data_IF_748013185791
#
_entry.id   IF_748013185791
#
_cell.length_a   1.000
_cell.length_b   1.000
_cell.length_c   1.000
_cell.angle_alpha   90.00
_cell.angle_beta   90.00
_cell.angle_gamma   90.00
#
_symmetry.space_group_name_H-M   'P 1'
#
loop_
_entity.id
_entity.type
_entity.pdbx_description
1 polymer ?
#
# COMPACT_ATOMS: atom_id res chain seq x y z
N UNK A 1 12.30 -0.18 19.25
CA UNK A 1 12.52 1.67 19.42
C UNK A 1 13.83 1.87 18.50
N UNK A 2 13.30 2.56 17.62
CA UNK A 2 14.80 3.28 16.42
C UNK A 2 14.93 4.37 17.12
N UNK A 3 15.85 4.41 18.29
CA UNK A 3 16.48 5.79 18.30
C UNK A 3 17.21 6.20 17.05
N UNK A 4 16.27 7.32 16.35
CA UNK A 4 17.54 7.98 15.73
C UNK A 4 17.89 9.31 16.34
N UNK A 5 19.47 8.87 16.42
CA UNK A 5 20.29 9.73 17.18
C UNK A 5 20.47 11.17 15.90
N UNK A 6 20.31 11.94 16.70
CA UNK A 6 19.99 13.30 16.43
C UNK A 6 20.64 14.32 16.94
N UNK A 7 22.18 14.42 16.64
CA UNK A 7 23.39 15.61 17.46
C UNK A 7 22.80 16.65 16.85
N UNK A 8 22.89 17.55 17.83
CA UNK A 8 22.17 19.32 17.88
C UNK A 8 22.27 19.79 16.42
N UNK A 9 23.63 19.84 15.69
CA UNK A 9 23.80 20.37 13.99
C UNK A 9 23.47 19.41 12.79
N UNK A 10 23.91 18.31 13.42
CA UNK A 10 22.81 16.81 12.35
C UNK A 10 21.83 16.64 12.70
N UNK A 11 20.84 17.14 13.81
CA UNK A 11 19.34 17.24 13.72
C UNK A 11 18.44 17.63 12.72
N UNK A 12 18.99 18.82 12.40
CA UNK A 12 17.89 19.53 11.44
C UNK A 12 17.76 18.99 10.00
N UNK A 13 19.07 18.37 9.57
CA UNK A 13 19.47 18.02 8.37
C UNK A 13 19.26 16.51 8.33
N UNK A 14 19.43 15.53 9.16
CA UNK A 14 18.19 14.23 9.61
C UNK A 14 16.79 14.36 9.64
N UNK A 15 16.26 15.56 10.32
CA UNK A 15 14.61 15.62 10.40
C UNK A 15 14.27 16.43 9.18
N UNK A 16 15.28 16.77 7.86
CA UNK A 16 14.74 16.92 6.52
C UNK A 16 15.28 15.85 5.72
N UNK A 17 15.98 15.53 5.82
CA UNK A 17 16.22 13.78 4.64
C UNK A 17 14.79 12.89 5.03
N UNK A 18 14.35 12.87 6.23
CA UNK A 18 13.18 12.32 6.57
C UNK A 18 12.16 13.08 6.43
N UNK A 19 11.70 14.11 5.96
CA UNK A 19 10.68 14.90 5.53
C UNK A 19 10.66 14.61 3.94
N UNK A 20 11.97 14.82 3.51
CA UNK A 20 12.23 14.83 1.66
C UNK A 20 11.97 13.38 1.71
N UNK A 21 12.34 12.24 2.32
CA UNK A 21 11.87 11.15 2.12
C UNK A 21 10.41 10.71 1.92
N UNK A 22 9.79 11.19 3.14
CA UNK A 22 8.52 10.82 3.09
C UNK A 22 7.64 11.50 2.05
N UNK A 23 8.00 13.28 1.57
CA UNK A 23 7.63 13.40 0.23
C UNK A 23 7.83 12.76 -0.80
N UNK A 24 8.91 12.29 -1.30
CA UNK A 24 9.35 11.31 -2.26
C UNK A 24 8.15 9.93 -2.17
N UNK A 25 8.27 9.75 -1.66
CA UNK A 25 7.27 8.29 -1.05
C UNK A 25 5.62 8.70 -1.92
N UNK A 26 5.58 9.71 -1.23
CA UNK A 26 3.94 10.77 -1.72
C UNK A 26 3.98 10.73 -3.03
N UNK A 27 4.96 11.18 -3.28
CA UNK A 27 4.61 11.64 -4.82
C UNK A 27 4.81 10.27 -5.96
N UNK A 28 5.58 9.42 -5.25
CA UNK A 28 5.36 7.63 -6.06
C UNK A 28 4.19 7.14 -5.71
N UNK A 29 3.64 7.15 -4.42
CA UNK A 29 2.13 6.71 -4.15
C UNK A 29 0.84 7.47 -4.53
N UNK A 30 1.18 9.10 -5.37
CA UNK A 30 0.54 9.75 -6.07
C UNK A 30 0.40 9.23 -7.72
N UNK A 31 1.77 9.07 -8.03
CA UNK A 31 1.83 8.30 -9.72
C UNK A 31 1.09 7.27 -9.44
N UNK A 32 1.64 6.16 -8.64
CA UNK A 32 0.20 4.98 -8.67
C UNK A 32 -0.70 5.30 -9.15
N UNK A 33 -1.21 6.10 -8.10
CA UNK A 33 -3.07 6.30 -7.84
C UNK A 33 -3.36 7.01 -9.29
N UNK A 34 -2.13 8.26 -9.72
CA UNK A 34 -2.41 8.56 -10.96
C UNK A 34 -2.91 8.11 -12.27
N UNK A 35 -2.09 6.31 -12.30
CA UNK A 35 -2.35 5.71 -13.72
C UNK A 35 -3.56 4.98 -13.05
N UNK A 36 -3.57 4.53 -12.00
CA UNK A 36 -5.19 4.27 -11.44
C UNK A 36 -6.72 4.52 -11.85
N UNK A 37 -6.14 6.28 -11.69
CA UNK A 37 -7.24 6.67 -12.00
C UNK A 37 -7.74 7.16 -13.35
N UNK A 38 -6.58 7.08 -14.28
CA UNK A 38 -6.57 7.18 -15.76
C UNK A 38 -6.83 6.14 -16.30
N UNK A 39 -6.55 4.50 -15.76
CA UNK A 39 -7.11 3.31 -16.47
C UNK A 39 -8.61 2.96 -15.90
N UNK A 40 -9.28 3.58 -14.73
CA UNK A 40 -10.63 3.50 -14.05
C UNK A 40 -11.36 5.07 -14.96
N UNK A 41 -10.78 5.91 -16.22
CA UNK A 41 -11.43 6.87 -16.57
C UNK A 41 -11.97 7.59 -15.65
N UNK A 42 -11.60 7.89 -14.65
CA UNK A 42 -11.97 9.28 -13.47
C UNK A 42 -11.60 9.99 -13.11
N UNK A 43 -10.19 10.81 -14.39
CA UNK A 43 -9.41 11.78 -14.94
C UNK A 43 -9.76 11.55 -16.29
N UNK A 44 -9.86 13.52 -16.59
CA UNK A 44 -9.43 13.66 -18.07
C UNK A 44 -8.08 13.69 -18.70
N UNK A 45 -8.53 13.66 -19.84
CA UNK A 45 -6.82 13.98 -20.12
C UNK A 45 -6.04 15.32 -19.53
N UNK A 46 -6.74 16.32 -19.37
CA UNK A 46 -6.44 17.83 -19.40
C UNK A 46 -6.16 17.57 -17.78
N UNK A 47 -6.95 16.74 -17.00
CA UNK A 47 -6.69 16.37 -15.58
C UNK A 47 -5.18 15.61 -15.42
N UNK A 48 -4.90 14.77 -16.34
CA UNK A 48 -3.82 14.07 -16.09
C UNK A 48 -2.81 14.89 -16.50
N UNK A 49 -2.64 15.88 -17.66
CA UNK A 49 -1.65 16.59 -17.69
C UNK A 49 -1.38 17.36 -16.29
N UNK A 50 -2.62 18.15 -16.27
CA UNK A 50 -2.28 19.31 -14.96
C UNK A 50 -1.60 18.72 -13.61
N UNK A 51 -2.06 17.39 -13.38
CA UNK A 51 -1.54 16.18 -12.01
C UNK A 51 0.18 16.23 -12.60
N UNK A 52 0.20 15.75 -13.80
CA UNK A 52 1.75 15.04 -14.19
C UNK A 52 2.78 16.59 -13.59
N UNK A 53 1.85 17.48 -14.49
CA UNK A 53 3.20 19.09 -14.56
C UNK A 53 3.63 19.35 -12.79
N UNK A 54 2.36 19.03 -12.17
CA UNK A 54 2.16 19.63 -10.63
C UNK A 54 3.18 18.88 -9.86
N UNK A 55 3.60 17.23 -10.29
CA UNK A 55 3.87 15.98 -9.31
C UNK A 55 5.56 16.80 -9.85
N UNK A 56 5.53 16.98 -10.79
CA UNK A 56 7.34 17.63 -11.79
C UNK A 56 7.59 18.31 -11.18
N UNK A 57 6.65 19.49 -11.16
CA UNK A 57 7.32 20.58 -10.35
C UNK A 57 7.33 20.56 -9.00
N UNK A 58 6.90 19.59 -7.87
CA UNK A 58 7.09 19.02 -6.65
C UNK A 58 8.68 18.38 -6.82
N UNK A 59 8.85 17.39 -7.85
CA UNK A 59 10.04 16.69 -8.11
C UNK A 59 11.25 17.75 -7.90
N UNK A 60 11.06 19.04 -9.34
CA UNK A 60 12.38 19.78 -9.19
C UNK A 60 12.53 20.17 -7.84
N UNK A 61 11.43 20.88 -7.36
CA UNK A 61 11.76 21.47 -6.13
C UNK A 61 12.70 20.40 -4.80
N UNK A 62 12.37 18.98 -4.58
CA UNK A 62 12.86 18.07 -4.19
C UNK A 62 14.26 17.79 -4.31
N UNK A 63 14.52 18.30 -5.38
CA UNK A 63 15.86 17.70 -6.19
C UNK A 63 16.78 18.96 -5.32
N UNK A 64 16.31 20.01 -5.73
CA UNK A 64 16.73 22.11 -5.28
C UNK A 64 16.86 21.51 -3.80
N UNK A 65 16.12 20.69 -3.36
CA UNK A 65 16.43 20.81 -1.73
C UNK A 65 17.88 20.19 -1.31
N UNK A 66 17.50 18.67 -1.99
CA UNK A 66 18.42 17.71 -1.77
C UNK A 66 19.89 18.26 -2.03
N UNK A 67 19.51 18.75 -3.31
CA UNK A 67 21.19 19.77 -3.47
C UNK A 67 21.60 20.40 -3.00
N UNK A 68 21.10 21.66 -2.29
CA UNK A 68 21.54 22.88 -1.51
C UNK A 68 21.81 21.89 -0.21
N UNK A 69 21.23 21.00 0.45
CA UNK A 69 21.42 20.68 1.74
C UNK A 69 22.26 19.35 1.91
N UNK A 70 22.87 18.93 0.89
CA UNK A 70 23.93 17.86 0.88
C UNK A 70 23.25 16.53 1.39
N UNK A 71 21.80 16.15 1.48
CA UNK A 71 21.07 15.23 2.26
C UNK A 71 20.44 14.17 1.43
N UNK A 72 21.16 13.82 0.10
CA UNK A 72 20.46 12.68 -1.00
C UNK A 72 20.77 11.34 -0.36
N UNK A 73 22.28 11.10 0.48
CA UNK A 73 22.61 9.86 0.72
C UNK A 73 22.16 9.51 1.85
N UNK A 74 21.64 10.54 2.64
CA UNK A 74 20.61 10.06 4.36
C UNK A 74 19.24 9.70 3.82
N UNK A 75 18.80 10.64 3.18
CA UNK A 75 17.42 10.47 2.28
C UNK A 75 17.29 8.86 1.63
N UNK A 76 18.00 8.48 0.86
CA UNK A 76 18.44 6.86 0.58
C UNK A 76 18.10 5.77 1.36
N UNK A 77 19.45 6.25 2.26
CA UNK A 77 19.22 5.52 3.94
C UNK A 77 18.24 4.94 4.43
N UNK A 78 17.00 6.14 4.77
CA UNK A 78 15.78 6.42 5.32
C UNK A 78 14.89 5.25 4.55
N UNK A 79 14.92 5.82 3.18
CA UNK A 79 13.92 4.93 2.54
C UNK A 79 14.35 3.24 2.12
N UNK A 80 15.94 3.08 1.87
CA UNK A 80 16.48 1.66 2.10
C UNK A 80 15.91 0.65 3.56
N UNK A 81 16.06 1.92 5.14
CA UNK A 81 15.43 1.15 6.32
C UNK A 81 14.19 1.00 6.47
N UNK A 82 13.00 2.12 5.80
CA UNK A 82 11.95 2.09 5.63
C UNK A 82 11.23 0.71 4.74
N UNK A 83 11.76 0.53 3.77
CA UNK A 83 11.29 -0.59 2.87
C UNK A 83 11.86 -1.90 3.54
N UNK A 84 12.93 -2.08 4.34
CA UNK A 84 13.14 -3.15 4.92
C UNK A 84 12.44 -3.60 6.41
N UNK A 85 11.58 -2.53 7.09
CA UNK A 85 10.67 -2.32 8.31
C UNK A 85 9.67 -2.90 7.00
N UNK A 86 9.26 -2.54 6.47
CA UNK A 86 7.72 -2.77 6.32
C UNK A 86 7.86 -4.48 5.31
N UNK A 87 8.63 -4.35 4.58
CA UNK A 87 8.96 -6.23 4.29
C UNK A 87 9.11 -7.06 5.55
N UNK A 88 9.69 -6.88 6.44
CA UNK A 88 9.76 -7.19 7.89
C UNK A 88 8.18 -7.63 8.32
N UNK A 89 7.21 -6.16 8.44
CA UNK A 89 6.23 -6.50 8.74
C UNK A 89 5.13 -7.20 7.70
N UNK A 90 5.27 -7.11 6.54
CA UNK A 90 4.59 -8.20 5.75
C UNK A 90 4.90 -9.40 6.39
N UNK A 91 6.21 -9.82 6.02
CA UNK A 91 6.15 -11.50 6.26
C UNK A 91 6.27 -11.95 7.69
N UNK A 92 5.72 -10.79 8.57
CA UNK A 92 4.76 -11.31 10.20
C UNK A 92 3.35 -11.30 9.90
N UNK A 93 3.06 -10.99 9.17
CA UNK A 93 1.43 -11.29 8.36
C UNK A 93 1.20 -12.06 7.60
N UNK A 94 1.73 -13.56 8.05
CA UNK A 94 0.94 -14.98 7.40
C UNK A 94 -0.38 -15.14 7.49
N UNK A 95 -0.73 -14.90 6.57
CA UNK A 95 -2.15 -15.40 5.70
C UNK A 95 -2.51 -16.84 6.17
N UNK A 96 -1.94 -17.57 7.15
CA UNK A 96 -2.34 -19.42 7.69
C UNK A 96 -3.44 -19.15 8.56
N UNK A 97 -4.44 -19.18 7.24
CA UNK A 97 -5.63 -20.64 7.69
C UNK A 97 -6.90 -19.94 6.46
N UNK A 98 -6.98 -20.83 5.17
CA UNK A 98 -7.92 -20.76 4.75
C UNK A 98 -8.97 -22.12 4.71
N UNK A 99 -8.93 -22.56 5.58
CA UNK A 99 -9.58 -24.11 5.68
C UNK A 99 -10.68 -24.07 6.80
N UNK A 100 -10.55 -23.32 7.30
CA UNK A 100 -11.91 -23.09 8.40
C UNK A 100 -13.05 -23.35 7.69
N UNK A 101 -13.20 -23.16 6.80
CA UNK A 101 -14.71 -22.83 6.09
C UNK A 101 -15.86 -23.84 5.14
N UNK A 102 -15.05 -25.13 5.13
CA UNK A 102 -15.96 -25.89 4.40
C UNK A 102 -16.11 -27.16 5.41
N UNK A 103 -16.89 -27.09 6.74
CA UNK A 103 -17.29 -28.39 7.13
C UNK A 103 -18.52 -27.89 8.00
N UNK A 104 -19.89 -27.64 7.38
CA UNK A 104 -21.20 -27.76 7.77
C UNK A 104 -22.22 -27.57 6.70
N UNK A 105 -22.50 -28.40 5.71
CA UNK A 105 -23.67 -29.20 4.90
C UNK A 105 -24.18 -30.28 5.12
N UNK A 106 -24.21 -30.62 6.52
CA UNK A 106 -25.03 -32.07 6.93
C UNK A 106 -26.06 -31.94 7.09
N UNK A 107 -26.94 -31.83 5.43
CA UNK A 107 -28.47 -31.90 5.61
C UNK A 107 -28.57 -33.44 5.35
N UNK A 108 -29.81 -33.40 6.65
CA UNK A 108 -30.28 -34.88 7.19
C UNK A 108 -31.75 -34.83 6.27
N UNK A 109 -31.55 -35.78 5.20
CA UNK A 109 -32.93 -36.43 4.36
C UNK A 109 -32.92 -37.74 5.11
N UNK A 110 -33.43 -37.50 5.78
CA UNK A 110 -34.91 -38.58 6.20
C UNK A 110 -36.16 -38.69 5.76
N UNK A 111 -36.76 -39.53 5.07
CA UNK A 111 -38.32 -39.82 4.94
C UNK A 111 -38.25 -41.58 4.04
N UNK A 112 -38.55 -42.54 5.28
CA UNK A 112 -38.75 -43.55 4.96
C UNK A 112 -40.48 -43.88 4.78
N UNK A 113 -40.83 -44.08 3.66
CA UNK A 113 -42.37 -44.95 3.80
C UNK A 113 -43.48 -44.68 4.15
N UNK A 114 -44.70 -44.82 2.97
CA UNK A 114 -45.78 -44.78 3.36
C UNK A 114 -46.11 -45.19 1.65
N UNK A 115 -46.40 -46.93 1.49
CA UNK A 115 -47.36 -47.87 1.55
C UNK A 115 -48.76 -47.10 1.18
N UNK A 116 -49.64 -47.10 0.27
CA UNK A 116 -51.25 -47.86 0.42
C UNK A 116 -51.08 -48.39 -0.75
N UNK A 117 -51.95 -49.24 -1.01
CA UNK A 117 -52.49 -49.98 -2.11
C UNK A 117 -53.88 -49.50 -2.66
N UNK A 118 -54.19 -49.46 -3.78
CA UNK A 118 -55.54 -49.70 -4.42
C UNK A 118 -55.43 -48.49 -5.03
N UNK A 119 -56.65 -48.39 -6.54
CA UNK A 119 -57.79 -49.14 -6.44
C UNK A 119 -58.10 -49.43 -7.64
N UNK A 120 -58.91 -50.41 -8.54
CA UNK A 120 -59.41 -50.19 -10.26
C UNK A 120 -60.40 -49.52 -10.17
N UNK A 121 -60.41 -48.99 -11.58
CA UNK A 121 -61.90 -49.25 -12.80
C UNK A 121 -61.39 -49.37 -13.65
#
# INVERSE_FOLDING_TARGET
>A
MTTIDVDGEDAGDGLLSLVVAVVELLVEAMEREAIRRMESGRLSDEQVERLGQQLQAIEAQIEEIKTNTGISTEVDRIRSDLDGLVADALQSVDPEDPTAGVAADTSPSTSRTTDDGGTRD
#
